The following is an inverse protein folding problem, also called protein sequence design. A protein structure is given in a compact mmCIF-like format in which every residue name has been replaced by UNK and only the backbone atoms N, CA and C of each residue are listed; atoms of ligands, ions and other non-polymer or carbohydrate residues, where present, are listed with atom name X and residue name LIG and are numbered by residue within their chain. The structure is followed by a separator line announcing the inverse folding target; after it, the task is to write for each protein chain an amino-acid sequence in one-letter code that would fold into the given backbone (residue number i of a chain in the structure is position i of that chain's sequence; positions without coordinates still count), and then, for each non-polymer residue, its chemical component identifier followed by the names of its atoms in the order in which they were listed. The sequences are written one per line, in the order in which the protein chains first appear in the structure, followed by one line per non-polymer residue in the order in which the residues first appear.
data_IF_846176581792
#
_entry.id   IF_846176581792
#
_cell.length_a   1.000
_cell.length_b   1.000
_cell.length_c   1.000
_cell.angle_alpha   90.00
_cell.angle_beta   90.00
_cell.angle_gamma   90.00
#
_symmetry.space_group_name_H-M   'P 1'
#
loop_
_entity.id
_entity.type
_entity.pdbx_description
1 polymer ?
#
# COMPACT_ATOMS: atom_id res chain seq x y z
N UNK A 1 -19.52 32.09 18.87
CA UNK A 1 -19.51 32.46 17.62
C UNK A 1 -18.84 31.10 17.05
N UNK A 2 -19.23 30.00 16.84
CA UNK A 2 -18.89 28.73 16.24
C UNK A 2 -18.58 28.89 14.82
N UNK A 3 -16.81 28.95 14.25
CA UNK A 3 -16.73 28.73 13.14
C UNK A 3 -16.16 27.14 13.01
N UNK A 4 -17.04 26.28 13.22
CA UNK A 4 -16.43 25.08 12.52
C UNK A 4 -17.63 24.76 11.23
N UNK A 5 -16.94 24.98 10.21
CA UNK A 5 -17.56 24.15 8.95
C UNK A 5 -17.39 22.93 8.61
N UNK A 6 -18.26 22.15 8.67
CA UNK A 6 -18.04 20.73 8.33
C UNK A 6 -17.13 20.56 7.05
N UNK A 7 -16.39 20.29 6.63
CA UNK A 7 -15.96 20.05 5.00
C UNK A 7 -16.94 18.33 4.60
N UNK A 8 -17.89 18.33 4.88
CA UNK A 8 -18.48 16.88 4.01
C UNK A 8 -18.98 17.52 2.65
N UNK A 9 -18.32 17.05 1.91
CA UNK A 9 -18.94 16.87 0.33
C UNK A 9 -17.54 16.52 -0.35
N UNK A 10 -16.98 15.68 -0.23
CA UNK A 10 -16.06 14.53 -1.25
C UNK A 10 -17.09 14.49 -3.02
N UNK A 11 -17.36 15.40 -3.09
CA UNK A 11 -18.13 15.62 -4.81
C UNK A 11 -17.06 14.36 -5.39
N UNK A 12 -18.07 13.53 -5.83
CA UNK A 12 -17.35 13.03 -6.99
C UNK A 12 -17.02 13.30 -8.15
N UNK A 13 -15.68 14.54 -8.05
CA UNK A 13 -15.08 15.04 -9.30
C UNK A 13 -14.21 13.47 -9.57
N UNK A 14 -14.72 12.90 -10.76
CA UNK A 14 -14.00 12.09 -11.62
C UNK A 14 -12.53 12.82 -11.52
N UNK A 15 -11.65 12.01 -10.93
CA UNK A 15 -9.89 12.49 -11.39
C UNK A 15 -9.39 13.17 -12.70
N UNK A 16 -8.91 13.88 -13.39
CA UNK A 16 -8.70 14.79 -14.59
C UNK A 16 -7.47 13.94 -14.60
N UNK A 17 -6.72 13.70 -16.38
CA UNK A 17 -5.77 13.10 -16.51
C UNK A 17 -4.77 14.26 -16.20
N UNK A 18 -4.37 15.48 -15.71
CA UNK A 18 -3.60 16.73 -15.52
C UNK A 18 -2.96 16.28 -13.70
N UNK A 19 -4.61 15.70 -12.97
CA UNK A 19 -4.30 15.08 -11.63
C UNK A 19 -3.57 13.85 -11.65
N UNK A 20 -4.15 13.06 -12.26
CA UNK A 20 -3.20 11.79 -12.09
C UNK A 20 -1.94 12.02 -12.83
N UNK A 21 -1.95 12.95 -13.27
CA UNK A 21 -0.04 13.06 -13.58
C UNK A 21 0.35 13.37 -12.91
N UNK A 22 0.18 14.52 -11.78
CA UNK A 22 0.60 15.30 -10.90
C UNK A 22 0.41 14.02 -9.46
N UNK A 23 -0.38 13.83 -9.30
CA UNK A 23 0.19 11.89 -8.19
C UNK A 23 0.83 11.20 -8.57
N UNK A 24 1.29 10.82 -9.96
CA UNK A 24 2.12 10.41 -10.36
C UNK A 24 3.74 10.31 -10.20
N UNK A 25 3.79 11.83 -10.39
CA UNK A 25 5.34 12.77 -10.21
C UNK A 25 5.35 12.73 -8.31
N UNK A 26 4.01 13.09 -7.51
CA UNK A 26 4.16 13.22 -6.17
C UNK A 26 4.53 11.51 -5.14
N UNK A 27 3.89 10.81 -6.17
CA UNK A 27 3.40 9.55 -5.23
C UNK A 27 4.56 8.89 -4.48
N UNK A 28 4.79 8.59 -3.61
CA UNK A 28 5.72 7.45 -2.93
C UNK A 28 6.05 5.87 -3.82
N UNK A 29 6.93 5.79 -3.97
CA UNK A 29 7.56 4.56 -4.64
C UNK A 29 8.05 3.87 -4.05
N UNK A 30 6.97 2.64 -3.21
CA UNK A 30 7.44 1.68 -2.69
C UNK A 30 9.22 0.98 -2.56
N UNK A 31 9.21 0.85 -1.57
CA UNK A 31 10.50 0.37 -2.01
C UNK A 31 10.81 -1.20 -0.91
N UNK A 32 11.31 -1.98 -1.69
CA UNK A 32 11.53 -3.09 -0.76
C UNK A 32 12.11 -3.17 0.34
N UNK A 33 12.32 -3.98 1.48
CA UNK A 33 12.93 -4.11 2.63
C UNK A 33 12.96 -5.80 2.73
N UNK A 34 14.18 -6.49 2.69
CA UNK A 34 14.56 -7.87 3.11
C UNK A 34 15.13 -7.79 4.15
N UNK A 35 14.11 -9.20 4.85
CA UNK A 35 14.32 -9.70 6.13
C UNK A 35 14.78 -11.42 5.94
N UNK A 36 15.83 -12.29 6.69
CA UNK A 36 15.88 -13.19 6.55
C UNK A 36 15.51 -13.90 7.45
N UNK A 37 14.62 -15.26 7.79
CA UNK A 37 14.14 -15.65 9.25
C UNK A 37 14.97 -17.07 9.52
N UNK A 38 14.72 -17.14 11.12
CA UNK A 38 15.56 -18.31 11.50
C UNK A 38 16.05 -19.63 10.80
N UNK A 39 15.04 -19.49 9.75
CA UNK A 39 15.30 -21.26 8.76
C UNK A 39 15.97 -20.59 7.39
N UNK A 40 16.54 -19.52 7.13
CA UNK A 40 17.31 -18.74 6.18
C UNK A 40 16.53 -18.68 5.06
N UNK A 41 14.88 -18.12 5.25
CA UNK A 41 13.79 -18.01 4.45
C UNK A 41 14.03 -16.58 4.39
N UNK A 42 14.01 -16.12 2.96
CA UNK A 42 13.99 -14.60 2.29
C UNK A 42 12.53 -14.09 2.12
N UNK A 43 12.20 -12.90 3.25
CA UNK A 43 11.22 -12.52 2.84
C UNK A 43 11.38 -10.95 2.56
N UNK A 44 10.73 -10.65 1.63
CA UNK A 44 10.26 -8.98 1.23
C UNK A 44 9.38 -8.15 1.78
N UNK A 45 9.69 -6.89 2.25
CA UNK A 45 8.23 -6.39 2.44
C UNK A 45 8.49 -4.77 2.19
N UNK A 46 6.92 -4.59 2.01
CA UNK A 46 6.83 -3.53 0.80
C UNK A 46 6.01 -2.63 2.12
N UNK A 47 6.15 -1.43 2.32
CA UNK A 47 5.26 -0.51 3.11
C UNK A 47 3.95 0.25 2.49
N UNK A 48 2.82 -0.11 3.23
CA UNK A 48 1.43 0.55 2.70
C UNK A 48 1.41 1.50 4.19
N UNK A 49 1.29 3.16 3.63
CA UNK A 49 1.72 4.00 4.73
C UNK A 49 -0.19 5.07 4.83
N UNK A 50 -0.94 4.87 5.46
CA UNK A 50 -1.97 5.69 5.49
C UNK A 50 -2.02 7.10 4.84
N UNK A 51 -2.80 7.83 4.82
CA UNK A 51 -2.52 8.98 3.95
C UNK A 51 -1.35 9.17 2.67
N UNK A 52 -1.14 8.17 2.19
CA UNK A 52 0.34 8.25 0.91
C UNK A 52 -0.35 7.91 0.20
N UNK A 53 -0.46 8.54 -1.43
CA UNK A 53 -0.43 8.01 -2.73
C UNK A 53 0.95 7.28 -2.89
N UNK A 54 0.72 6.25 -3.59
CA UNK A 54 1.81 5.00 -3.55
C UNK A 54 1.99 4.15 -5.02
N UNK A 55 3.36 4.01 -5.03
CA UNK A 55 3.55 3.25 -6.76
C UNK A 55 3.67 2.15 -5.89
N UNK A 56 3.21 0.86 -6.42
CA UNK A 56 3.50 -0.45 -6.16
C UNK A 56 3.39 -1.37 -7.13
N UNK A 57 4.45 -2.37 -7.65
CA UNK A 57 4.73 -3.36 -8.71
C UNK A 57 3.40 -4.14 -8.41
N UNK A 58 2.93 -4.27 -9.49
CA UNK A 58 1.68 -5.70 -9.56
C UNK A 58 2.27 -6.72 -9.52
N UNK A 59 3.16 -7.18 -10.21
CA UNK A 59 4.52 -8.39 -10.07
C UNK A 59 5.71 -8.12 -9.24
N UNK A 60 6.17 -7.90 -8.71
CA UNK A 60 7.06 -7.55 -7.71
C UNK A 60 8.38 -8.40 -7.87
N UNK A 61 8.82 -9.83 -8.47
CA UNK A 61 9.01 -10.68 -8.87
C UNK A 61 9.70 -9.92 -9.97
N UNK A 62 9.20 -9.07 -10.77
CA UNK A 62 9.92 -9.07 -12.19
C UNK A 62 10.09 -7.39 -11.92
N UNK A 63 10.39 -6.96 -10.37
CA UNK A 63 10.94 -5.56 -10.34
C UNK A 63 12.15 -5.47 -9.90
N UNK A 64 12.16 -6.77 -8.90
CA UNK A 64 13.19 -7.14 -7.97
C UNK A 64 13.60 -8.50 -7.76
N UNK A 65 14.98 -8.33 -7.37
CA UNK A 65 15.77 -10.14 -7.31
C UNK A 65 16.94 -9.71 -6.58
N UNK A 66 17.47 -10.95 -5.60
CA UNK A 66 18.81 -10.81 -5.18
C UNK A 66 19.52 -11.66 -5.70
N UNK A 67 20.64 -11.31 -6.00
CA UNK A 67 22.15 -12.16 -7.00
C UNK A 67 22.12 -13.37 -5.96
N UNK A 68 22.10 -14.48 -7.24
CA UNK A 68 22.17 -15.67 -6.12
C UNK A 68 21.19 -16.59 -5.19
N UNK A 69 20.19 -15.77 -4.58
CA UNK A 69 18.96 -16.21 -3.73
C UNK A 69 17.92 -15.90 -4.09
N UNK A 70 16.82 -16.88 -3.99
CA UNK A 70 15.67 -17.14 -3.82
C UNK A 70 14.35 -16.51 -2.78
N UNK A 71 13.82 -15.48 -3.51
CA UNK A 71 12.96 -15.11 -2.79
C UNK A 71 11.44 -15.87 -2.87
N UNK A 72 11.13 -16.70 -1.39
CA UNK A 72 10.27 -17.48 -1.50
C UNK A 72 8.86 -16.56 -1.01
N UNK A 73 8.62 -15.59 -0.24
CA UNK A 73 7.81 -14.52 0.44
C UNK A 73 7.31 -13.20 0.37
N UNK A 74 6.78 -12.64 0.05
CA UNK A 74 6.50 -10.98 -0.53
C UNK A 74 5.38 -10.50 0.12
N UNK A 75 5.63 -9.52 0.89
CA UNK A 75 4.36 -9.12 1.74
C UNK A 75 4.11 -7.29 1.69
N UNK A 76 2.63 -7.06 2.27
CA UNK A 76 2.90 -5.36 2.27
C UNK A 76 2.58 -5.24 3.89
N UNK A 77 3.40 -4.52 4.38
CA UNK A 77 3.11 -3.97 6.03
C UNK A 77 2.38 -2.87 5.83
N UNK A 78 0.82 -3.25 6.77
CA UNK A 78 0.23 -1.90 6.74
C UNK A 78 0.27 -0.74 7.57
N UNK A 79 0.65 0.44 7.32
CA UNK A 79 1.07 1.27 8.67
C UNK A 79 -0.19 2.81 8.85
N UNK A 80 -0.57 2.91 9.66
CA UNK A 80 -1.42 3.88 10.41
C UNK A 80 -1.07 4.36 11.13
N UNK A 81 -0.88 5.86 10.97
CA UNK A 81 -0.74 6.97 11.06
C UNK A 81 -1.64 8.03 11.84
N UNK A 82 -3.08 7.17 12.19
CA UNK A 82 -3.97 7.98 13.25
C UNK A 82 -4.68 7.05 14.05
N UNK A 83 -4.41 5.66 13.86
CA UNK A 83 -4.67 4.93 15.09
C UNK A 83 -3.80 5.36 16.52
N UNK A 84 -5.10 5.24 17.55
CA UNK A 84 -4.15 5.92 18.68
C UNK A 84 -2.71 5.02 18.93
N UNK A 85 -2.73 3.56 19.12
CA UNK A 85 -1.53 3.19 19.25
C UNK A 85 -0.12 3.24 17.99
N UNK A 86 -0.57 4.16 17.19
CA UNK A 86 0.11 4.07 15.89
C UNK A 86 1.15 2.90 14.92
N UNK A 87 1.51 3.01 13.99
CA UNK A 87 2.46 2.19 13.69
C UNK A 87 1.81 0.89 12.92
N UNK A 88 2.05 -0.26 12.94
CA UNK A 88 1.90 -1.26 12.15
C UNK A 88 0.58 -1.86 12.70
N UNK A 89 -0.59 -2.03 11.63
CA UNK A 89 -1.53 -2.70 11.66
C UNK A 89 -2.19 -3.92 11.55
N UNK A 90 -0.77 -4.26 10.75
CA UNK A 90 -1.16 -6.06 10.06
C UNK A 90 -0.30 -5.99 8.94
N UNK A 91 0.27 -7.20 8.67
CA UNK A 91 0.91 -7.68 6.81
C UNK A 91 0.01 -8.76 6.37
N UNK A 92 0.43 -9.09 4.94
CA UNK A 92 -0.51 -9.59 3.90
C UNK A 92 0.38 -9.81 3.26
N UNK A 93 0.39 -11.07 2.62
CA UNK A 93 0.62 -11.85 1.47
C UNK A 93 0.26 -10.49 0.13
N UNK A 94 1.54 -10.15 -0.63
CA UNK A 94 1.81 -9.72 -1.63
C UNK A 94 0.65 -9.22 -2.67
N UNK A 95 0.23 -10.88 -3.21
CA UNK A 95 -0.45 -10.49 -4.04
C UNK A 95 -2.00 -10.41 -3.44
N UNK A 96 -2.24 -11.08 -2.61
CA UNK A 96 -3.76 -10.84 -1.88
C UNK A 96 -3.80 -9.20 -1.56
N UNK A 97 -2.99 -8.81 -0.76
CA UNK A 97 -3.12 -7.06 -1.51
C UNK A 97 -2.91 -6.53 -2.22
N UNK A 98 -2.63 -6.51 -3.47
CA UNK A 98 -2.70 -6.04 -4.91
C UNK A 98 -4.24 -6.22 -4.92
N UNK A 99 -4.35 -7.64 -5.00
CA UNK A 99 -5.80 -7.82 -5.63
C UNK A 99 -7.02 -6.64 -4.81
N UNK A 100 -6.87 -6.97 -3.57
CA UNK A 100 -7.82 -5.84 -1.79
C UNK A 100 -7.53 -4.93 -2.72
N UNK A 101 -6.45 -4.16 -3.15
CA UNK A 101 -5.97 -2.49 -3.46
C UNK A 101 -6.72 -2.54 -4.46
N UNK A 102 -7.36 -3.32 -5.38
CA UNK A 102 -7.92 -3.31 -7.03
C UNK A 102 -8.79 -1.42 -6.52
N UNK A 103 -9.65 -1.66 -5.85
CA UNK A 103 -11.13 -0.68 -5.43
C UNK A 103 -10.43 0.64 -5.38
N UNK A 104 -9.25 0.81 -4.75
CA UNK A 104 -8.22 2.14 -4.80
C UNK A 104 -6.72 2.46 -5.84
N UNK A 105 -6.85 1.40 -6.64
CA UNK A 105 -6.05 1.82 -7.94
C UNK A 105 -6.62 3.18 -8.67
N UNK A 106 -5.89 3.94 -8.93
CA UNK A 106 -6.04 4.69 -10.18
C UNK A 106 -5.84 4.75 -11.49
N UNK A 107 -4.41 4.15 -11.59
CA UNK A 107 -3.90 3.81 -12.45
C UNK A 107 -2.61 2.28 -12.82
N UNK A 108 -3.03 1.79 -13.89
CA UNK A 108 -1.50 0.78 -14.10
C UNK A 108 -0.85 0.97 -14.91
N UNK A 109 -0.06 0.98 -14.58
CA UNK A 109 0.97 0.68 -15.91
C UNK A 109 2.24 0.24 -16.05
N UNK A 110 3.03 -0.07 -16.94
CA UNK A 110 4.56 -0.66 -17.01
C UNK A 110 4.65 -1.18 -15.94
N UNK A 111 4.03 -2.74 -15.24
CA UNK A 111 4.09 -3.04 -14.05
C UNK A 111 3.83 -2.39 -12.57
N UNK A 112 3.53 -0.74 -12.87
CA UNK A 112 2.77 -0.22 -11.78
C UNK A 112 1.41 -0.13 -11.39
N UNK A 113 1.17 -0.04 -10.14
CA UNK A 113 0.11 0.43 -9.70
C UNK A 113 0.22 1.61 -9.13
N UNK A 114 -0.50 3.61 -9.21
CA UNK A 114 -0.67 3.88 -8.66
C UNK A 114 -2.03 3.59 -7.80
N UNK A 115 -1.53 3.63 -6.42
CA UNK A 115 -2.94 3.65 -5.36
C UNK A 115 -3.03 5.15 -4.73
N UNK A 116 -4.02 5.20 -4.50
CA UNK A 116 -4.32 6.70 -4.06
C UNK A 116 -4.39 6.64 -2.14
N UNK A 117 -4.05 7.29 -1.55
CA UNK A 117 -3.90 7.38 -0.09
C UNK A 117 -5.04 7.15 0.39
N UNK A 118 -4.72 6.37 1.40
CA UNK A 118 -6.15 5.68 1.64
C UNK A 118 -5.99 6.16 2.94
N UNK A 119 -7.61 5.68 4.17
CA UNK A 119 -7.58 6.46 5.45
C UNK A 119 -7.02 4.76 6.37
N UNK A 120 -7.41 5.08 7.64
CA UNK A 120 -7.05 4.13 8.58
C UNK A 120 -8.44 3.12 8.23
N UNK A 121 -9.64 3.16 8.13
CA UNK A 121 -10.25 2.10 7.89
C UNK A 121 -10.59 1.89 6.72
N UNK A 122 -9.72 1.93 5.67
CA UNK A 122 -9.63 1.61 4.48
C UNK A 122 -8.78 0.88 4.46
N UNK A 123 -7.42 1.33 5.11
CA UNK A 123 -6.42 0.06 5.32
C UNK A 123 -6.80 -0.95 6.33
N UNK A 124 -7.44 -0.78 7.36
CA UNK A 124 -8.20 -1.87 8.54
C UNK A 124 -9.31 -2.88 7.38
N UNK A 125 -9.90 -2.50 6.80
CA UNK A 125 -11.20 -2.74 5.65
C UNK A 125 -10.28 -4.03 4.88
N UNK A 126 -9.36 -4.03 4.04
CA UNK A 126 -8.21 -4.50 3.77
C UNK A 126 -8.31 -6.39 4.34
N UNK A 127 -8.28 -6.35 5.70
CA UNK A 127 -7.91 -7.51 6.09
C UNK A 127 -9.24 -8.15 5.85
N UNK A 128 -10.26 -7.72 6.21
CA UNK A 128 -11.79 -8.20 6.14
C UNK A 128 -11.72 -9.88 7.48
N UNK A 129 -11.84 -10.77 6.40
CA UNK A 129 -11.44 -11.91 7.83
C UNK A 129 -10.34 -12.75 8.03
N UNK A 130 -8.98 -12.25 6.94
CA UNK A 130 -7.87 -12.71 6.87
C UNK A 130 -7.24 -12.18 8.54
N UNK A 131 -6.31 -12.98 8.65
CA UNK A 131 -5.48 -13.09 10.16
C UNK A 131 -4.25 -11.86 9.86
N UNK A 132 -3.97 -11.00 10.43
CA UNK A 132 -3.31 -9.63 10.39
C UNK A 132 -1.86 -10.46 11.15
N UNK A 133 -1.57 -11.06 10.12
CA UNK A 133 -0.44 -11.73 10.48
C UNK A 133 0.64 -10.36 10.95
N UNK A 134 2.24 -10.94 11.56
CA UNK A 134 3.29 -10.18 12.00
C UNK A 134 4.39 -10.73 11.66
N UNK A 135 4.91 -11.21 10.72
CA UNK A 135 6.08 -12.06 10.36
C UNK A 135 7.19 -11.25 10.84
#
# INVERSE_FOLDING_TARGET
MNFFKKKNSQTNSKLTKPDIEKLLQEAYQANPKCYEKEDGTLLIGLALTEDTDSLFPIVPEEQWAIEGKTISEWIITMVSLTNPQGGIIGQMEYHEAIKRLEPFILMKKDNWALIRAMTHEELDSLFGNLPRKLY
#
